data_IF_623092140018
#
_entry.id   IF_623092140018
#
_cell.length_a   1.000
_cell.length_b   1.000
_cell.length_c   1.000
_cell.angle_alpha   90.00
_cell.angle_beta   90.00
_cell.angle_gamma   90.00
#
_symmetry.space_group_name_H-M   'P 1'
#
loop_
_entity.id
_entity.type
_entity.pdbx_description
1 polymer ?
#
# COMPACT_ATOMS: atom_id res chain seq x y z
N UNK A 1 7.65 2.46 -6.40
CA UNK A 1 7.98 1.09 -5.57
C UNK A 1 8.46 0.69 -4.76
N UNK A 2 8.14 0.91 -3.92
CA UNK A 2 8.39 1.14 -2.33
C UNK A 2 8.43 -0.20 -1.83
N UNK A 3 9.32 -0.44 -0.90
CA UNK A 3 9.38 -1.98 -0.12
C UNK A 3 8.16 -2.43 0.77
N UNK A 4 8.15 -3.76 0.18
CA UNK A 4 6.60 -4.51 0.63
C UNK A 4 6.58 -4.51 2.24
N UNK A 5 5.07 -4.15 2.97
CA UNK A 5 5.44 -4.44 4.52
C UNK A 5 5.10 -5.95 4.72
N UNK A 6 5.45 -6.47 5.82
CA UNK A 6 5.42 -7.43 6.47
C UNK A 6 4.95 -7.36 7.72
N UNK A 7 4.45 -8.71 8.29
CA UNK A 7 4.20 -9.08 9.97
C UNK A 7 5.67 -8.53 10.84
N UNK A 8 5.81 -7.76 12.02
CA UNK A 8 7.06 -6.96 12.85
C UNK A 8 7.45 -6.15 11.70
N UNK A 9 6.98 -5.30 10.54
CA UNK A 9 7.27 -4.26 9.95
C UNK A 9 6.95 -3.02 10.97
N UNK A 10 7.57 -1.74 11.09
CA UNK A 10 7.14 -1.20 12.59
C UNK A 10 6.14 0.24 11.90
N UNK A 11 5.17 0.37 12.23
CA UNK A 11 4.43 2.26 12.13
C UNK A 11 4.99 3.08 12.92
N UNK A 12 4.74 4.37 12.66
CA UNK A 12 4.37 5.56 13.32
C UNK A 12 3.25 5.98 13.40
N UNK A 13 2.54 6.26 14.68
CA UNK A 13 1.79 6.91 15.07
C UNK A 13 1.16 7.85 15.49
N UNK A 14 0.73 9.65 15.09
CA UNK A 14 1.08 10.69 15.47
C UNK A 14 0.09 11.08 16.66
N UNK A 15 -1.18 9.93 16.90
CA UNK A 15 -2.42 10.36 17.57
C UNK A 15 -2.21 10.44 18.67
N UNK A 16 -3.18 11.73 19.11
CA UNK A 16 -3.59 11.65 21.02
C UNK A 16 -4.95 11.49 21.14
N UNK A 17 -4.94 10.59 21.94
CA UNK A 17 -6.40 10.12 22.24
C UNK A 17 -6.61 10.46 24.02
N UNK A 18 -7.44 10.85 24.41
CA UNK A 18 -7.77 12.11 25.46
C UNK A 18 -6.72 12.17 26.47
N UNK A 19 -5.51 12.97 26.81
CA UNK A 19 -4.96 12.58 27.11
C UNK A 19 -3.34 12.99 26.85
N UNK A 20 -2.24 13.79 27.62
CA UNK A 20 -0.57 14.08 27.38
C UNK A 20 -0.17 13.03 26.60
N UNK A 21 -0.25 11.70 26.49
CA UNK A 21 0.40 10.62 26.09
C UNK A 21 0.03 10.49 24.87
N UNK A 22 1.13 10.49 23.95
CA UNK A 22 0.87 10.43 22.49
C UNK A 22 0.72 8.91 22.10
N UNK A 23 0.06 8.42 21.17
CA UNK A 23 0.27 6.98 21.02
C UNK A 23 1.90 6.76 20.21
N UNK A 24 2.58 5.46 20.42
CA UNK A 24 3.63 4.64 19.92
C UNK A 24 3.40 3.90 18.76
N UNK A 25 3.57 3.94 17.94
CA UNK A 25 3.86 3.26 16.62
C UNK A 25 4.39 2.26 16.95
N UNK A 26 4.05 0.51 16.27
CA UNK A 26 4.43 -0.80 16.82
C UNK A 26 4.42 -1.66 15.64
N UNK A 27 4.81 -2.77 15.88
CA UNK A 27 5.02 -3.26 14.66
C UNK A 27 3.19 -3.93 14.37
N UNK A 28 3.27 -4.60 13.14
CA UNK A 28 2.04 -5.29 12.38
C UNK A 28 1.72 -6.37 12.82
N UNK A 29 0.86 -6.66 13.93
CA UNK A 29 0.59 -7.97 14.61
C UNK A 29 -0.69 -8.03 14.67
N UNK A 30 -1.25 -9.16 14.83
CA UNK A 30 -1.04 -10.63 13.87
C UNK A 30 -1.98 -10.50 12.48
N UNK A 31 -2.16 -9.75 11.91
CA UNK A 31 -3.25 -9.51 10.89
C UNK A 31 -1.81 -9.13 9.45
N UNK A 32 -1.67 -10.08 9.07
CA UNK A 32 -1.13 -10.62 8.08
C UNK A 32 -2.14 -11.74 7.04
N UNK A 33 -1.53 -12.04 6.20
CA UNK A 33 -1.40 -13.29 4.87
C UNK A 33 -0.83 -14.25 5.15
N UNK A 34 -0.90 -15.47 6.01
CA UNK A 34 0.14 -16.25 6.35
C UNK A 34 -0.04 -17.18 5.26
N UNK A 35 -0.26 -17.47 4.58
CA UNK A 35 -0.45 -17.95 2.96
C UNK A 35 0.98 -17.48 1.86
N UNK A 36 1.12 -15.72 2.02
CA UNK A 36 2.00 -15.36 1.10
C UNK A 36 2.96 -14.43 2.12
N UNK A 37 4.17 -15.00 1.85
CA UNK A 37 5.29 -14.83 2.80
C UNK A 37 6.03 -14.26 1.55
N UNK A 38 6.80 -12.75 2.45
CA UNK A 38 7.70 -11.66 2.18
C UNK A 38 8.78 -12.00 2.90
N UNK A 39 9.98 -12.28 2.65
CA UNK A 39 11.40 -11.95 3.53
C UNK A 39 11.06 -13.20 4.35
N UNK A 40 10.53 -14.25 4.42
CA UNK A 40 10.14 -15.28 5.48
C UNK A 40 8.69 -14.96 6.26
N UNK A 41 8.03 -14.12 6.28
CA UNK A 41 7.14 -13.56 6.94
C UNK A 41 5.87 -13.23 6.57
N UNK A 42 4.80 -13.44 7.00
CA UNK A 42 3.55 -13.34 6.51
C UNK A 42 3.36 -11.40 6.07
N UNK A 43 2.66 -11.89 4.76
CA UNK A 43 2.65 -10.19 4.08
C UNK A 43 1.73 -9.40 4.76
N UNK A 44 1.90 -8.12 4.84
CA UNK A 44 0.88 -7.01 5.39
C UNK A 44 -0.16 -6.39 4.22
N UNK A 45 -1.36 -6.35 4.28
CA UNK A 45 -1.86 -5.76 3.38
C UNK A 45 -3.39 -4.91 4.43
N UNK A 46 -4.29 -3.91 3.69
CA UNK A 46 -5.22 -3.47 3.80
C UNK A 46 -6.00 -3.88 5.09
N UNK A 47 -6.07 -3.48 5.89
CA UNK A 47 -7.06 -3.61 6.63
C UNK A 47 -6.16 -4.78 7.93
N UNK A 48 -4.99 -4.80 7.79
CA UNK A 48 -4.29 -5.31 8.78
C UNK A 48 -4.04 -3.96 10.14
N UNK A 49 -4.03 -4.82 11.24
CA UNK A 49 -4.05 -4.41 12.38
C UNK A 49 -2.26 -3.93 12.55
N UNK A 50 -2.07 -3.15 13.44
CA UNK A 50 -1.00 -2.85 13.73
C UNK A 50 -1.03 -2.41 15.79
N UNK A 51 0.17 -2.83 16.37
CA UNK A 51 0.02 -2.65 17.86
C UNK A 51 0.79 -1.42 18.00
N UNK A 52 -0.07 -0.48 18.85
CA UNK A 52 -0.20 1.04 19.15
C UNK A 52 -0.27 1.18 20.92
N UNK A 53 0.84 2.25 21.02
CA UNK A 53 0.16 2.52 22.23
C UNK A 53 -0.66 3.50 22.51
N UNK A 54 -2.37 2.51 23.06
CA UNK A 54 -3.12 3.04 22.52
C UNK A 54 -4.35 1.67 21.78
N UNK A 55 -5.60 2.17 21.61
CA UNK A 55 -6.30 1.35 20.93
C UNK A 55 -5.17 0.28 19.47
N UNK A 56 -5.48 -0.77 18.85
CA UNK A 56 -4.26 -1.39 17.94
C UNK A 56 -4.77 -0.15 16.54
N UNK A 57 -3.99 0.11 16.02
CA UNK A 57 -4.04 0.69 14.68
C UNK A 57 -4.09 -0.47 13.79
N UNK A 58 -4.99 0.28 12.42
CA UNK A 58 -4.98 -0.43 10.85
C UNK A 58 -4.46 0.30 10.10
N UNK A 59 -4.25 -0.47 9.26
CA UNK A 59 -3.73 -0.02 7.80
C UNK A 59 -4.92 0.22 6.93
N UNK A 60 -4.32 1.42 6.39
CA UNK A 60 -6.07 2.84 6.08
C UNK A 60 -6.40 2.32 4.21
N UNK A 61 -4.87 2.14 3.62
CA UNK A 61 -4.89 2.04 2.57
C UNK A 61 -3.68 1.00 1.89
N UNK A 62 -3.54 0.11 1.42
CA UNK A 62 -2.40 -0.16 0.31
C UNK A 62 -2.06 -0.51 -1.25
N UNK A 63 -1.19 -0.68 -1.68
CA UNK A 63 -0.91 -0.67 -3.27
C UNK A 63 -1.99 -1.53 -3.85
N UNK A 64 -3.22 -0.97 -4.67
CA UNK A 64 -4.63 -1.58 -5.39
C UNK A 64 -4.07 -2.01 -6.72
N UNK A 65 -2.85 -2.12 -7.23
CA UNK A 65 -2.18 -2.88 -8.15
C UNK A 65 -1.66 -4.00 -8.08
N UNK A 66 -1.28 -4.72 -6.31
CA UNK A 66 -0.50 -6.04 -5.57
C UNK A 66 -1.62 -6.30 -5.03
N UNK A 67 -2.33 -7.75 -5.54
CA UNK A 67 -3.55 -7.83 -4.47
C UNK A 67 -2.62 -9.14 -3.53
N UNK A 68 -2.97 -9.22 -1.89
CA UNK A 68 -2.43 -10.25 -1.22
C UNK A 68 -3.73 -11.09 -0.70
N UNK A 69 -4.33 -12.17 -0.57
CA UNK A 69 -5.70 -12.71 -0.19
C UNK A 69 -6.61 -11.62 -0.41
N UNK A 70 -6.56 -11.55 -1.97
CA UNK A 70 -7.61 -10.42 -2.29
C UNK A 70 -7.91 -9.03 -1.80
N UNK A 71 -6.90 -8.58 -0.80
CA UNK A 71 -6.65 -7.22 -0.60
C UNK A 71 -5.37 -6.41 -0.83
N UNK A 72 -5.54 -4.79 -1.29
CA UNK A 72 -4.34 -4.92 -1.58
C UNK A 72 -3.35 -4.72 -0.80
N UNK A 73 -2.13 -4.45 -1.60
CA UNK A 73 -1.15 -5.18 -0.36
C UNK A 73 -0.06 -3.91 0.40
N UNK A 74 0.16 -3.74 1.69
CA UNK A 74 0.51 -2.96 2.38
C UNK A 74 2.08 -2.77 2.18
N UNK A 75 2.64 -1.41 1.93
CA UNK A 75 3.78 -0.95 1.48
C UNK A 75 4.50 -0.09 2.54
N UNK A 76 5.95 0.33 2.54
CA UNK A 76 6.83 1.34 3.31
C UNK A 76 5.92 3.02 2.63
N UNK A 77 5.68 3.79 3.83
CA UNK A 77 4.68 4.66 3.48
C UNK A 77 3.80 4.98 3.13
N UNK A 78 2.37 3.64 3.37
CA UNK A 78 1.17 3.09 3.36
C UNK A 78 0.72 3.90 4.46
N UNK A 79 -0.34 4.49 4.45
CA UNK A 79 -0.97 5.11 5.73
C UNK A 79 -2.15 4.36 6.20
N UNK A 80 -2.01 4.67 7.73
CA UNK A 80 -2.93 3.75 8.83
C UNK A 80 -3.89 4.60 9.16
N UNK A 81 -4.82 4.08 9.79
CA UNK A 81 -6.49 4.96 10.34
C UNK A 81 -6.04 5.94 11.09
N UNK A 82 -5.32 5.98 12.37
CA UNK A 82 -4.78 6.81 13.51
C UNK A 82 -3.99 7.76 12.65
N UNK A 83 -3.65 7.92 11.56
CA UNK A 83 -2.84 9.03 10.49
C UNK A 83 -1.31 8.89 10.41
N UNK A 84 -1.06 8.20 10.75
CA UNK A 84 0.53 7.00 10.72
C UNK A 84 0.96 6.59 9.72
N UNK A 85 1.96 6.11 9.63
CA UNK A 85 2.63 5.60 8.57
C UNK A 85 3.65 4.12 8.77
N UNK A 86 3.73 3.44 7.39
CA UNK A 86 4.38 2.33 7.77
C UNK A 86 5.19 2.75 7.60
N UNK A 87 6.67 2.44 8.45
CA UNK A 87 7.92 3.31 8.04
C UNK A 87 8.98 2.22 7.97
N UNK A 88 8.94 0.83 8.51
CA UNK A 88 9.48 -0.69 7.67
C UNK A 88 9.11 -1.34 6.69
N UNK A 89 9.80 -1.94 6.20
CA UNK A 89 9.54 -3.01 4.69
C UNK A 89 10.69 -3.89 4.54
N UNK A 90 10.22 -5.14 3.48
CA UNK A 90 11.22 -5.61 3.10
C UNK A 90 12.33 -4.92 2.21
N UNK A 91 13.43 -4.72 2.17
CA UNK A 91 14.06 -3.93 1.22
C UNK A 91 14.71 -4.87 -0.10
N UNK A 92 14.35 -6.51 -0.07
CA UNK A 92 14.72 -7.13 -1.32
C UNK A 92 13.46 -7.34 -2.36
N UNK A 93 12.10 -6.94 -1.68
CA UNK A 93 10.74 -6.73 -2.63
C UNK A 93 9.97 -6.09 -2.21
N UNK A 94 10.27 -5.03 -3.98
CA UNK A 94 9.54 -3.66 -4.27
C UNK A 94 8.21 -4.35 -4.63
N UNK A 95 6.83 -3.88 -4.60
CA UNK A 95 5.68 -3.89 -5.15
C UNK A 95 4.96 -2.73 -5.21
N UNK A 96 3.72 -2.47 -6.14
CA UNK A 96 3.03 -1.81 -7.06
C UNK A 96 3.80 -1.11 -8.29
N UNK A 97 2.98 -0.37 -8.99
CA UNK A 97 3.27 0.59 -10.33
C UNK A 97 4.96 0.94 -10.60
N UNK A 98 5.64 0.60 -11.22
CA UNK A 98 6.67 1.15 -12.03
C UNK A 98 6.53 2.69 -12.96
N UNK A 99 6.90 3.84 -12.65
CA UNK A 99 6.91 4.78 -13.72
C UNK A 99 6.49 4.35 -15.32
N UNK A 100 7.03 3.41 -15.51
CA UNK A 100 6.90 2.81 -16.86
C UNK A 100 5.12 1.97 -16.92
N UNK A 101 5.05 1.52 -16.07
CA UNK A 101 4.05 0.21 -16.04
C UNK A 101 2.35 1.41 -15.48
N UNK A 102 2.92 2.82 -15.14
CA UNK A 102 2.02 3.78 -14.93
C UNK A 102 1.57 4.25 -16.43
N UNK A 103 2.61 5.19 -17.06
CA UNK A 103 2.81 5.40 -18.34
C UNK A 103 2.40 4.46 -19.43
N UNK A 104 2.36 3.13 -18.98
CA UNK A 104 1.81 1.94 -20.07
C UNK A 104 0.29 2.12 -20.10
N UNK A 105 -0.03 1.88 -18.43
CA UNK A 105 -1.29 1.90 -18.45
C UNK A 105 -2.30 2.84 -19.03
N UNK A 106 -1.34 4.01 -19.14
CA UNK A 106 -1.75 5.36 -19.30
C UNK A 106 -2.24 5.78 -21.36
N UNK A 107 -1.31 4.74 -21.67
CA UNK A 107 -0.80 5.06 -22.86
C UNK A 107 -2.34 3.75 -23.73
N UNK A 108 -3.50 3.59 -23.24
CA UNK A 108 -4.80 2.94 -23.30
C UNK A 108 -5.60 3.35 -24.97
N UNK A 109 -5.28 4.14 -25.03
CA UNK A 109 -5.10 4.61 -27.02
C UNK A 109 -4.40 4.29 -27.85
N UNK A 110 -4.18 3.30 -28.63
CA UNK A 110 -3.08 3.40 -29.54
C UNK A 110 -3.66 4.57 -30.71
N UNK A 111 -2.26 5.00 -30.77
CA UNK A 111 -2.42 6.36 -31.86
C UNK A 111 -3.65 6.13 -33.13
N UNK A 112 -3.26 4.81 -33.49
CA UNK A 112 -4.23 4.30 -34.64
C UNK A 112 -5.61 4.60 -34.62
N UNK A 113 -6.12 4.60 -33.14
CA UNK A 113 -7.57 4.69 -32.50
C UNK A 113 -8.24 5.87 -32.42
N UNK A 114 -7.24 6.37 -32.37
CA UNK A 114 -7.43 7.88 -32.06
C UNK A 114 -7.59 8.90 -33.20
N UNK A 115 -6.64 8.30 -34.42
CA UNK A 115 -6.25 9.12 -35.87
C UNK A 115 -8.04 8.24 -36.29
N UNK A 116 -8.33 6.75 -36.33
CA UNK A 116 -9.27 6.86 -36.78
C UNK A 116 -10.94 7.46 -36.24
N UNK A 117 -10.81 7.54 -35.03
CA UNK A 117 -11.89 8.48 -34.28
C UNK A 117 -11.89 9.60 -34.95
N UNK A 118 -11.09 10.62 -34.85
CA UNK A 118 -10.88 11.72 -35.69
C UNK A 118 -11.21 12.11 -37.03
N UNK A 119 -10.63 10.58 -37.70
CA UNK A 119 -11.01 10.60 -39.09
C UNK A 119 -12.58 10.29 -39.32
N UNK A 120 -13.08 9.65 -38.16
CA UNK A 120 -15.06 9.35 -38.26
C UNK A 120 -15.61 10.19 -37.81
N UNK A 121 -15.02 11.77 -37.10
CA UNK A 121 -15.65 12.58 -36.84
C UNK A 121 -15.47 13.80 -37.37
N UNK A 122 -14.63 13.47 -38.78
CA UNK A 122 -14.18 14.87 -39.27
C UNK A 122 -13.72 16.21 -39.09
N UNK A 123 -12.94 15.96 -38.45
CA UNK A 123 -11.67 17.22 -37.56
C UNK A 123 -10.58 16.63 -37.93
N UNK A 124 -10.25 17.42 -38.87
CA UNK A 124 -8.94 17.01 -39.37
C UNK A 124 -7.65 18.38 -39.04
#
# INVERSE_FOLDING_TARGET
>A
MPPAARVTDMHVCPKVEPGPVPHVGGPILPAGEPTVLIGFMPAAREGDMAVCVGPPDKISRGEASVLIGNKPAARLGDPMEHGGTIVLGCPTVLIGSSPQGVALSAATAPFCEECEKNRRRGIE
#
